data_IF_956208561886
#
_entry.id   IF_956208561886
#
_cell.length_a   1.000
_cell.length_b   1.000
_cell.length_c   1.000
_cell.angle_alpha   90.00
_cell.angle_beta   90.00
_cell.angle_gamma   90.00
#
_symmetry.space_group_name_H-M   'P 1'
#
loop_
_entity.id
_entity.type
_entity.pdbx_description
1 polymer ?
#
# COMPACT_ATOMS: atom_id res chain seq x y z
N UNK A 1 45.29 18.95 3.85
CA UNK A 1 45.59 17.78 3.45
C UNK A 1 44.41 16.73 3.48
N UNK A 2 43.23 16.49 2.79
CA UNK A 2 42.03 15.92 2.64
C UNK A 2 42.55 14.56 2.48
N UNK A 3 42.41 13.76 3.38
CA UNK A 3 42.70 12.32 3.36
C UNK A 3 41.72 11.24 2.33
N UNK A 4 42.20 10.59 2.13
CA UNK A 4 41.36 9.94 0.62
C UNK A 4 39.92 9.31 1.47
N UNK A 5 38.79 9.94 1.29
CA UNK A 5 37.63 9.28 1.31
C UNK A 5 38.02 7.96 1.11
N UNK A 6 37.75 6.61 1.42
CA UNK A 6 37.97 5.28 1.51
C UNK A 6 36.71 4.97 1.23
N UNK A 7 36.23 4.81 -0.43
CA UNK A 7 34.60 4.49 -0.77
C UNK A 7 35.03 2.66 0.03
N UNK A 8 34.37 1.92 0.88
CA UNK A 8 34.55 0.43 1.08
C UNK A 8 33.86 -0.05 -0.24
N UNK A 9 35.54 -0.77 -0.86
CA UNK A 9 35.01 -1.36 -2.17
C UNK A 9 33.99 -2.93 -1.57
N UNK A 10 32.67 -3.10 -1.85
CA UNK A 10 31.95 -3.99 -1.45
C UNK A 10 31.84 -4.97 -3.33
N UNK A 11 31.03 -6.21 -2.76
CA UNK A 11 30.75 -7.21 -3.42
C UNK A 11 29.47 -6.74 -3.81
N UNK A 12 29.09 -7.33 -5.26
CA UNK A 12 27.50 -7.17 -5.95
C UNK A 12 26.36 -7.61 -5.21
N UNK A 13 26.74 -8.69 -4.50
CA UNK A 13 26.46 -9.19 -3.31
C UNK A 13 25.83 -8.11 -1.95
N UNK A 14 26.87 -7.78 -1.24
CA UNK A 14 26.72 -6.89 -0.39
C UNK A 14 26.06 -5.90 -0.47
N UNK A 15 25.99 -5.07 -2.45
CA UNK A 15 25.25 -3.78 -2.93
C UNK A 15 23.80 -4.13 -2.58
N UNK A 16 23.48 -5.88 -3.05
CA UNK A 16 22.26 -6.14 -3.53
C UNK A 16 21.61 -5.84 -2.66
N UNK A 17 22.10 -6.80 -1.30
CA UNK A 17 21.27 -7.18 0.00
C UNK A 17 21.35 -5.54 0.49
N UNK A 18 22.62 -4.61 0.54
CA UNK A 18 21.79 -2.97 1.27
C UNK A 18 20.75 -2.23 0.26
N UNK A 19 20.53 -2.89 -0.82
CA UNK A 19 19.94 -2.07 -1.68
C UNK A 19 18.04 -2.56 -1.11
N UNK A 20 18.13 -4.64 -0.99
CA UNK A 20 16.90 -4.95 -0.34
C UNK A 20 16.74 -4.56 0.99
N UNK A 21 17.42 -4.15 1.85
CA UNK A 21 17.59 -3.29 3.14
C UNK A 21 16.88 -1.86 3.17
N UNK A 22 17.50 -1.28 2.13
CA UNK A 22 16.52 -0.29 1.66
C UNK A 22 14.85 -0.24 1.30
N UNK A 23 14.82 -1.13 0.11
CA UNK A 23 13.57 -1.73 0.03
C UNK A 23 12.61 -2.16 1.18
N UNK A 24 13.26 -1.93 2.12
CA UNK A 24 12.30 -3.25 3.25
C UNK A 24 12.51 -4.13 3.65
N UNK A 25 13.29 -4.91 2.80
CA UNK A 25 13.10 -6.75 3.31
C UNK A 25 14.39 -6.66 4.63
N UNK A 26 13.83 -7.48 5.21
CA UNK A 26 14.31 -8.06 6.38
C UNK A 26 15.15 -9.78 6.38
N UNK A 27 14.55 -10.44 5.28
CA UNK A 27 14.47 -11.80 5.57
C UNK A 27 14.39 -12.27 4.09
N UNK A 28 14.85 -13.15 4.05
CA UNK A 28 14.57 -14.06 2.38
C UNK A 28 14.26 -15.60 2.96
N UNK A 29 13.13 -15.74 2.06
CA UNK A 29 12.97 -17.22 1.78
C UNK A 29 13.25 -18.07 0.74
N UNK A 30 13.19 -19.32 1.08
CA UNK A 30 13.82 -20.49 -0.32
C UNK A 30 15.57 -20.51 0.12
N UNK A 31 16.18 -19.74 -0.92
CA UNK A 31 17.73 -20.08 -0.70
C UNK A 31 18.21 -18.70 0.29
N UNK A 32 19.03 -18.84 0.87
CA UNK A 32 19.74 -17.69 1.34
C UNK A 32 20.55 -16.43 0.31
N UNK A 33 20.16 -15.36 0.64
CA UNK A 33 20.80 -14.24 -0.20
C UNK A 33 21.72 -13.48 1.18
N UNK A 34 23.38 -13.43 0.89
CA UNK A 34 23.90 -12.36 1.90
C UNK A 34 24.17 -12.99 3.13
N UNK A 35 23.70 -11.59 3.93
CA UNK A 35 23.29 -11.72 5.44
C UNK A 35 21.95 -11.67 5.80
N UNK A 36 20.90 -11.48 4.91
CA UNK A 36 19.73 -11.78 4.97
C UNK A 36 19.40 -12.80 6.19
N UNK A 37 18.30 -12.43 7.29
CA UNK A 37 17.58 -13.72 7.88
C UNK A 37 17.42 -14.39 6.94
N UNK A 38 17.81 -15.66 7.15
CA UNK A 38 17.16 -16.65 6.20
C UNK A 38 16.09 -17.25 6.60
N UNK A 39 15.07 -17.97 5.98
CA UNK A 39 13.92 -18.73 6.21
C UNK A 39 13.95 -20.05 5.16
N UNK A 40 14.64 -21.03 5.56
CA UNK A 40 14.93 -21.88 4.42
C UNK A 40 13.08 -22.73 4.53
N UNK A 41 12.50 -22.59 2.81
CA UNK A 41 11.34 -23.22 2.64
C UNK A 41 11.51 -24.09 0.91
N UNK A 42 12.02 -25.34 0.85
CA UNK A 42 12.02 -26.36 -0.12
C UNK A 42 11.11 -25.72 -0.96
N UNK A 43 9.67 -25.37 -1.02
CA UNK A 43 8.50 -25.05 -2.19
C UNK A 43 8.93 -23.63 -2.45
N UNK A 44 9.02 -24.17 -3.51
CA UNK A 44 9.20 -22.82 -4.49
C UNK A 44 7.60 -21.59 -4.20
N UNK A 45 6.62 -22.05 -4.58
CA UNK A 45 5.55 -21.41 -4.36
C UNK A 45 5.28 -20.80 -3.36
N UNK A 46 5.44 -22.21 -2.08
CA UNK A 46 5.27 -21.56 -0.58
C UNK A 46 6.47 -20.49 -0.49
N UNK A 47 7.46 -20.63 -0.61
CA UNK A 47 8.30 -19.36 -0.53
C UNK A 47 8.07 -18.13 -1.16
N UNK A 48 7.51 -18.78 -2.38
CA UNK A 48 6.95 -17.09 -2.94
C UNK A 48 5.65 -16.69 -2.20
N UNK A 49 4.83 -17.20 -1.83
CA UNK A 49 3.82 -16.74 -1.38
C UNK A 49 3.70 -16.43 0.22
N UNK A 50 5.21 -16.52 0.93
CA UNK A 50 5.38 -16.12 2.53
C UNK A 50 6.01 -14.85 2.17
N UNK A 51 7.02 -14.29 0.82
CA UNK A 51 7.52 -13.12 0.67
C UNK A 51 6.29 -12.22 0.09
N UNK A 52 5.32 -12.62 -0.29
CA UNK A 52 3.91 -12.05 -0.81
C UNK A 52 3.64 -11.36 0.63
N UNK A 53 3.44 -11.88 1.35
CA UNK A 53 2.44 -11.93 2.43
C UNK A 53 3.76 -10.96 3.61
N UNK A 54 4.95 -11.25 3.50
CA UNK A 54 5.70 -10.78 4.50
C UNK A 54 5.58 -8.79 3.75
N UNK A 55 5.87 -8.97 2.48
CA UNK A 55 5.77 -7.57 1.74
C UNK A 55 4.38 -6.60 1.66
N UNK A 56 3.07 -7.73 1.94
CA UNK A 56 1.70 -7.11 2.09
C UNK A 56 1.23 -6.68 4.00
N UNK A 57 2.10 -7.88 4.46
CA UNK A 57 2.10 -6.82 6.13
C UNK A 57 2.63 -5.79 6.44
N UNK A 58 3.86 -6.17 5.82
CA UNK A 58 4.46 -4.90 6.16
C UNK A 58 5.54 -4.82 7.54
N UNK A 59 5.68 -3.66 7.84
CA UNK A 59 5.98 -3.47 9.23
C UNK A 59 5.12 -2.68 10.14
N UNK A 60 4.81 -2.55 11.31
CA UNK A 60 4.49 -1.51 12.19
C UNK A 60 4.72 -0.31 12.27
N UNK A 61 6.02 0.06 11.88
CA UNK A 61 6.44 1.26 11.94
C UNK A 61 5.96 1.92 10.67
N UNK A 62 5.28 1.12 9.64
CA UNK A 62 4.64 1.76 8.49
C UNK A 62 5.45 2.28 7.49
N UNK A 63 6.79 1.93 7.56
CA UNK A 63 8.10 2.08 6.78
C UNK A 63 7.87 1.63 5.11
N UNK A 64 6.75 0.44 4.80
CA UNK A 64 6.57 -0.21 3.84
C UNK A 64 7.70 -1.28 3.02
N UNK A 65 7.17 -2.26 2.78
CA UNK A 65 8.57 -3.35 2.61
C UNK A 65 7.85 -3.94 1.25
N UNK A 66 8.99 -4.56 0.73
CA UNK A 66 8.88 -5.69 -0.16
C UNK A 66 9.41 -7.07 0.83
N UNK A 67 8.87 -8.34 0.52
CA UNK A 67 9.05 -9.48 1.12
C UNK A 67 9.97 -9.87 -0.17
N UNK A 68 11.06 -11.13 0.29
CA UNK A 68 11.56 -11.45 -0.59
C UNK A 68 11.52 -12.97 -0.76
N UNK A 69 11.81 -13.40 -2.05
CA UNK A 69 12.03 -14.65 -2.32
C UNK A 69 13.48 -15.09 -2.55
N UNK A 70 14.17 -15.96 -2.91
CA UNK A 70 15.19 -16.33 -3.89
C UNK A 70 15.11 -18.07 -3.94
N UNK A 71 15.00 -17.97 -5.32
CA UNK A 71 14.46 -19.22 -5.36
C UNK A 71 15.48 -19.57 -6.66
N UNK A 72 15.47 -21.71 -6.23
CA UNK A 72 16.87 -22.50 -7.55
C UNK A 72 16.72 -21.42 -8.56
N UNK A 73 18.24 -21.31 -9.54
CA UNK A 73 18.41 -20.86 -10.58
C UNK A 73 17.91 -19.55 -10.47
N UNK A 74 18.71 -19.32 -9.18
CA UNK A 74 19.02 -17.68 -8.67
C UNK A 74 17.84 -16.57 -9.06
N UNK A 75 16.63 -17.04 -8.96
CA UNK A 75 15.29 -16.25 -9.24
C UNK A 75 14.96 -15.72 -7.85
N UNK A 76 15.35 -14.10 -8.00
CA UNK A 76 14.92 -12.88 -7.14
C UNK A 76 13.58 -12.24 -6.89
N UNK A 77 12.55 -13.09 -6.15
CA UNK A 77 11.31 -12.83 -5.96
C UNK A 77 10.64 -11.78 -5.03
N UNK A 78 10.76 -10.15 -5.50
CA UNK A 78 10.54 -9.29 -4.75
C UNK A 78 8.72 -8.90 -4.65
N UNK A 79 8.00 -8.88 -3.70
CA UNK A 79 6.57 -8.36 -3.85
C UNK A 79 6.17 -7.97 -2.49
N UNK A 80 4.77 -7.48 -2.58
CA UNK A 80 3.87 -7.52 -1.74
C UNK A 80 2.39 -7.11 -1.99
N UNK A 81 2.56 -8.33 -2.92
CA UNK A 81 1.01 -8.57 -3.59
C UNK A 81 0.72 -10.24 -3.42
N UNK A 82 0.05 -10.48 -2.43
CA UNK A 82 -0.14 -12.28 -2.54
C UNK A 82 -0.58 -12.62 -3.90
N UNK A 83 -0.20 -13.49 -4.51
CA UNK A 83 -0.42 -14.35 -5.93
C UNK A 83 0.08 -13.11 -6.78
N UNK A 84 -0.11 -12.44 -6.74
CA UNK A 84 1.10 -11.42 -7.92
C UNK A 84 2.19 -12.39 -8.91
N UNK A 85 1.69 -11.73 -10.28
CA UNK A 85 2.66 -12.31 -11.19
C UNK A 85 3.86 -11.25 -11.52
N UNK A 86 5.07 -11.76 -11.79
CA UNK A 86 5.83 -10.43 -12.86
C UNK A 86 6.24 -11.66 -13.57
N UNK A 87 6.32 -10.89 -15.14
CA UNK A 87 7.42 -11.72 -16.42
C UNK A 87 8.50 -11.65 -15.84
N UNK A 88 9.47 -12.81 -15.67
CA UNK A 88 11.20 -12.76 -15.02
C UNK A 88 11.99 -11.81 -16.12
N UNK A 89 12.83 -10.53 -15.34
CA UNK A 89 13.81 -9.88 -16.03
C UNK A 89 15.18 -10.86 -15.54
N UNK A 90 15.51 -11.26 -17.04
CA UNK A 90 17.10 -11.65 -16.89
C UNK A 90 17.88 -10.36 -16.69
N UNK A 91 18.79 -10.85 -15.58
CA UNK A 91 19.76 -9.28 -15.45
C UNK A 91 21.52 -9.85 -15.54
N UNK A 92 22.13 -8.98 -16.30
CA UNK A 92 22.80 -9.56 -16.89
C UNK A 92 24.38 -8.94 -16.52
N UNK A 93 23.84 -7.72 -15.75
CA UNK A 93 24.70 -7.00 -15.45
C UNK A 93 25.02 -6.22 -14.44
N UNK A 94 25.57 -5.38 -13.45
CA UNK A 94 25.15 -4.84 -12.36
C UNK A 94 24.57 -3.55 -12.60
N UNK A 95 24.48 -2.73 -13.27
CA UNK A 95 23.63 -1.33 -13.43
C UNK A 95 22.25 -2.31 -13.54
N UNK A 96 22.00 -3.22 -14.58
CA UNK A 96 20.40 -3.63 -14.79
C UNK A 96 19.71 -3.98 -13.24
N UNK A 97 20.72 -4.47 -12.68
CA UNK A 97 20.30 -4.80 -11.04
C UNK A 97 19.85 -3.83 -10.60
N UNK A 98 20.43 -2.65 -10.36
CA UNK A 98 20.15 -1.44 -9.89
C UNK A 98 19.62 -0.65 -10.22
N UNK A 99 19.16 -0.84 -11.65
CA UNK A 99 17.87 -0.05 -12.52
C UNK A 99 16.83 -0.27 -12.09
N UNK A 100 16.54 -2.01 -11.99
CA UNK A 100 15.36 -2.78 -11.79
C UNK A 100 14.89 -2.37 -10.14
N UNK A 101 15.83 -2.28 -9.29
CA UNK A 101 15.71 -2.17 -7.62
C UNK A 101 15.40 -0.49 -7.78
N UNK A 102 15.78 0.57 -8.56
CA UNK A 102 15.65 1.52 -8.42
C UNK A 102 13.93 2.06 -8.04
N UNK A 103 12.87 2.10 -8.56
CA UNK A 103 11.77 1.89 -8.20
C UNK A 103 10.69 0.64 -8.86
N UNK A 104 11.11 -0.48 -7.91
CA UNK A 104 10.64 -1.84 -8.20
C UNK A 104 8.99 -1.65 -8.18
N UNK A 105 8.26 -2.65 -8.67
CA UNK A 105 6.92 -2.96 -8.34
C UNK A 105 6.80 -3.56 -6.78
N UNK A 106 5.46 -2.63 -6.30
CA UNK A 106 5.07 -3.20 -4.83
C UNK A 106 5.58 -1.95 -3.44
N UNK A 107 6.34 -0.64 -4.55
CA UNK A 107 6.59 0.38 -3.15
C UNK A 107 5.15 1.59 -3.26
N UNK A 108 4.94 1.88 -3.89
CA UNK A 108 3.80 2.88 -4.32
C UNK A 108 2.36 2.14 -3.70
N UNK A 109 1.88 1.26 -4.98
CA UNK A 109 0.81 0.12 -4.93
C UNK A 109 1.67 -1.19 -4.74
N UNK A 110 0.41 -2.13 -4.35
CA UNK A 110 1.40 -3.84 -3.84
C UNK A 110 1.55 -4.28 -5.15
N UNK A 111 2.45 -4.92 -5.27
CA UNK A 111 3.18 -5.48 -7.13
C UNK A 111 4.19 -6.39 -6.72
N UNK A 112 4.67 -6.86 -7.54
CA UNK A 112 5.41 -8.20 -7.76
C UNK A 112 6.70 -7.99 -8.93
N UNK A 113 8.60 -8.12 -8.71
CA UNK A 113 8.79 -8.13 -9.50
C UNK A 113 9.19 -9.62 -9.62
N UNK A 114 10.18 -9.92 -10.86
CA UNK A 114 10.82 -11.40 -10.25
C UNK A 114 12.10 -11.49 -11.63
N UNK A 115 13.78 -10.84 -10.84
CA UNK A 115 14.95 -11.09 -11.40
C UNK A 115 15.85 -12.75 -11.37
N UNK A 116 15.68 -12.62 -12.68
CA UNK A 116 16.65 -14.00 -12.80
C UNK A 116 18.17 -13.39 -13.05
N UNK A 117 18.89 -13.73 -12.03
CA UNK A 117 20.42 -12.96 -11.66
C UNK A 117 21.49 -14.04 -12.25
N UNK A 118 21.99 -13.82 -13.20
CA UNK A 118 22.52 -14.17 -14.46
C UNK A 118 24.04 -13.01 -14.15
N UNK A 119 24.58 -12.46 -13.34
CA UNK A 119 25.86 -12.19 -13.11
C UNK A 119 26.31 -12.56 -12.28
N UNK A 120 27.96 -12.16 -11.84
CA UNK A 120 28.64 -12.51 -10.81
C UNK A 120 28.28 -11.70 -9.53
N UNK A 121 27.46 -11.98 -8.81
CA UNK A 121 27.63 -11.72 -7.47
C UNK A 121 28.99 -11.23 -6.62
N UNK A 122 29.74 -11.98 -6.89
CA UNK A 122 31.51 -11.66 -6.27
C UNK A 122 32.25 -10.69 -6.92
N UNK A 123 31.40 -10.19 -8.38
CA UNK A 123 32.23 -8.83 -8.87
C UNK A 123 32.40 -7.58 -7.86
N UNK A 124 33.43 -7.19 -7.83
CA UNK A 124 33.52 -5.51 -7.28
C UNK A 124 32.95 -4.72 -7.94
N UNK A 125 31.90 -3.83 -6.87
CA UNK A 125 31.11 -2.58 -7.50
C UNK A 125 30.64 -1.48 -6.12
N UNK A 126 31.11 -0.48 -6.68
CA UNK A 126 31.19 1.05 -5.53
C UNK A 126 29.72 1.78 -5.65
N UNK A 127 29.07 1.36 -4.73
CA UNK A 127 27.84 1.65 -3.93
C UNK A 127 27.28 2.91 -4.57
N UNK A 128 28.19 4.38 -4.38
CA UNK A 128 27.99 5.91 -4.01
C UNK A 128 27.49 6.68 -5.30
N UNK A 129 27.44 5.43 -6.06
CA UNK A 129 26.92 6.81 -7.35
C UNK A 129 25.16 6.64 -8.32
N UNK A 130 24.36 5.02 -7.86
CA UNK A 130 23.23 4.68 -8.39
C UNK A 130 21.87 5.54 -7.60
N UNK A 131 21.97 5.81 -6.26
CA UNK A 131 20.77 6.34 -5.81
C UNK A 131 20.49 7.68 -6.01
N UNK A 132 20.01 8.15 -6.94
CA UNK A 132 19.11 9.41 -7.33
C UNK A 132 18.31 9.50 -6.25
N UNK A 133 18.09 10.47 -5.38
CA UNK A 133 16.97 10.64 -4.58
C UNK A 133 15.88 11.48 -5.59
N UNK A 134 15.02 10.71 -5.64
CA UNK A 134 13.54 11.20 -6.76
C UNK A 134 13.30 12.53 -6.53
N UNK A 135 13.40 13.39 -7.11
CA UNK A 135 12.38 15.15 -7.53
C UNK A 135 11.39 14.84 -6.65
N UNK A 136 12.30 16.07 -5.80
CA UNK A 136 10.27 16.38 -4.59
C UNK A 136 9.29 17.08 -5.63
N UNK A 137 8.43 16.50 -5.96
CA UNK A 137 7.03 17.35 -6.81
C UNK A 137 6.57 18.23 -5.46
N UNK A 138 6.30 19.58 -6.05
CA UNK A 138 5.86 21.01 -5.49
C UNK A 138 4.53 20.48 -4.32
N UNK A 139 4.67 20.81 -3.01
CA UNK A 139 3.64 20.72 -1.86
C UNK A 139 2.31 21.04 -2.87
N UNK A 140 1.40 20.44 -2.51
CA UNK A 140 0.01 20.68 -2.82
C UNK A 140 -0.92 21.33 -1.61
N UNK A 141 -1.29 22.53 -2.00
CA UNK A 141 -2.43 22.62 -0.73
C UNK A 141 -3.74 23.08 -1.41
N UNK A 142 -4.73 22.81 -0.74
CA UNK A 142 -6.40 23.71 -1.30
C UNK A 142 -6.02 24.94 -0.60
N UNK A 143 -6.87 25.87 -1.61
CA UNK A 143 -7.38 27.05 -0.95
C UNK A 143 -8.45 27.27 0.12
N UNK A 144 -8.08 27.99 1.04
CA UNK A 144 -9.61 28.08 2.37
C UNK A 144 -10.51 27.99 1.66
N UNK A 145 -11.00 28.75 0.50
CA UNK A 145 -12.36 29.18 0.03
C UNK A 145 -12.96 28.04 -0.64
N UNK A 146 -12.36 26.67 -0.24
CA UNK A 146 -13.00 25.51 -0.92
C UNK A 146 -13.55 24.76 0.31
N UNK A 147 -13.46 25.36 1.07
CA UNK A 147 -14.13 24.78 2.79
C UNK A 147 -15.97 24.48 2.55
N UNK A 148 -16.54 25.30 1.95
CA UNK A 148 -17.83 25.15 1.70
C UNK A 148 -18.43 24.15 0.72
N UNK A 149 -17.47 23.79 -0.02
CA UNK A 149 -17.46 22.46 -1.02
C UNK A 149 -17.83 20.79 0.05
N UNK A 150 -18.64 20.06 -0.99
CA UNK A 150 -18.63 18.80 -0.25
C UNK A 150 -17.61 18.18 -0.99
N UNK A 151 -16.38 17.79 -0.16
CA UNK A 151 -15.45 16.89 -0.60
C UNK A 151 -15.27 15.21 0.03
N UNK A 152 -15.12 14.84 -0.68
CA UNK A 152 -14.71 13.13 -0.08
C UNK A 152 -13.24 13.19 -0.64
N UNK A 153 -13.02 11.89 0.53
CA UNK A 153 -11.44 11.51 0.21
C UNK A 153 -11.67 10.18 -0.20
N UNK A 154 -11.29 9.48 -1.64
CA UNK A 154 -10.91 8.33 -1.70
C UNK A 154 -9.56 7.99 -1.89
N UNK A 155 -9.55 6.74 -0.76
CA UNK A 155 -8.26 6.19 -0.44
C UNK A 155 -7.61 4.96 -1.34
N UNK A 156 -6.93 4.55 -1.67
CA UNK A 156 -6.28 3.35 -2.15
C UNK A 156 -5.72 2.73 -1.39
N UNK A 157 -4.69 1.36 -1.82
CA UNK A 157 -3.95 1.05 -0.70
C UNK A 157 -2.45 1.41 -0.53
N UNK A 158 -1.96 2.06 -1.68
CA UNK A 158 -1.05 3.32 -1.60
C UNK A 158 -0.64 4.01 -0.51
N UNK A 159 -2.05 4.50 0.54
CA UNK A 159 -2.03 4.72 2.11
C UNK A 159 -1.55 4.48 2.85
N UNK A 160 -1.89 3.01 2.40
CA UNK A 160 -1.12 1.58 4.11
C UNK A 160 0.26 1.69 3.39
N UNK A 161 0.80 1.71 2.58
CA UNK A 161 1.83 1.75 2.00
C UNK A 161 3.04 2.06 1.95
N UNK A 162 2.55 3.88 2.21
CA UNK A 162 3.35 5.00 2.14
C UNK A 162 3.20 5.12 3.67
N UNK A 163 2.34 4.04 4.89
CA UNK A 163 2.11 4.29 5.98
C UNK A 163 1.96 5.68 6.18
N UNK A 164 0.75 5.97 6.03
CA UNK A 164 -0.06 7.60 5.99
C UNK A 164 -1.46 7.72 6.44
N UNK A 165 -1.61 6.55 6.81
CA UNK A 165 -2.86 6.08 7.87
C UNK A 165 -3.68 7.74 8.62
N UNK A 166 -2.32 7.95 9.81
CA UNK A 166 -2.27 9.12 10.97
C UNK A 166 -3.09 10.14 9.40
N UNK A 167 -1.89 10.70 8.67
CA UNK A 167 -2.42 11.82 8.02
C UNK A 167 -3.38 11.70 7.29
N UNK A 168 -4.02 11.00 6.42
CA UNK A 168 -5.29 10.62 6.15
C UNK A 168 -6.45 10.89 7.14
N UNK A 169 -6.61 10.57 8.12
CA UNK A 169 -7.72 10.38 8.87
C UNK A 169 -7.60 11.74 10.26
N UNK A 170 -6.51 12.54 9.69
CA UNK A 170 -6.63 13.43 10.50
C UNK A 170 -7.20 14.75 9.31
N UNK A 171 -6.73 14.46 7.97
CA UNK A 171 -6.86 15.43 6.73
C UNK A 171 -8.61 15.09 7.36
N UNK A 172 -9.14 14.26 6.88
CA UNK A 172 -10.81 13.85 7.24
C UNK A 172 -11.29 14.67 8.67
N UNK A 173 -10.77 14.47 9.61
CA UNK A 173 -11.32 15.12 10.97
C UNK A 173 -10.91 16.98 10.62
N UNK A 174 -9.56 16.75 10.46
CA UNK A 174 -9.42 18.72 10.08
C UNK A 174 -10.69 19.09 8.88
N UNK A 175 -11.00 18.82 7.75
CA UNK A 175 -11.78 18.63 6.80
C UNK A 175 -12.96 18.74 6.97
N UNK A 176 -13.85 17.92 7.91
CA UNK A 176 -14.45 17.25 7.91
C UNK A 176 -15.00 16.46 6.89
N UNK A 177 -14.28 15.96 6.40
CA UNK A 177 -15.07 14.79 5.32
C UNK A 177 -15.00 13.70 4.80
N UNK A 178 -16.06 12.89 4.46
CA UNK A 178 -15.60 10.96 4.56
C UNK A 178 -14.64 10.34 3.88
N UNK A 179 -13.99 9.36 4.40
CA UNK A 179 -13.18 8.55 4.08
C UNK A 179 -13.75 7.23 3.33
N UNK A 180 -13.80 7.17 2.29
CA UNK A 180 -14.04 6.16 0.81
C UNK A 180 -13.26 4.95 0.79
N UNK A 181 -12.59 4.14 0.86
CA UNK A 181 -11.62 3.34 1.00
C UNK A 181 -12.21 2.85 -0.29
N UNK A 182 -10.89 2.06 -1.27
CA UNK A 182 -10.76 0.66 -1.83
C UNK A 182 -11.08 -0.51 -1.42
N UNK A 183 -10.90 -2.06 -1.89
CA UNK A 183 -10.97 -2.90 -1.28
C UNK A 183 -9.51 -3.31 -0.75
N UNK A 184 -8.33 -2.85 -1.27
CA UNK A 184 -7.09 -2.76 -0.90
C UNK A 184 -6.31 -2.17 -0.14
N UNK A 185 -7.48 -0.93 0.70
CA UNK A 185 -7.24 0.21 1.64
C UNK A 185 -8.02 -0.46 3.05
N UNK A 186 -8.96 -1.25 2.78
CA UNK A 186 -10.37 -1.86 3.69
C UNK A 186 -9.19 -1.78 5.45
N UNK A 187 -9.71 -1.12 6.49
CA UNK A 187 -9.65 -0.62 7.50
C UNK A 187 -8.48 0.76 7.43
N UNK A 188 -8.63 1.22 6.32
CA UNK A 188 -8.17 2.65 6.50
C UNK A 188 -8.86 3.81 7.64
N UNK A 189 -9.95 3.42 8.16
CA UNK A 189 -10.92 3.74 9.30
C UNK A 189 -11.67 3.04 10.07
N UNK A 190 -12.01 3.13 10.78
CA UNK A 190 -12.13 2.20 11.93
C UNK A 190 -14.24 2.24 11.43
N UNK A 191 -14.71 0.89 11.26
CA UNK A 191 -16.41 1.05 10.83
C UNK A 191 -16.91 1.41 11.18
N UNK A 192 -16.82 1.81 12.87
CA UNK A 192 -17.98 2.80 13.65
C UNK A 192 -17.70 4.39 13.31
N UNK A 193 -16.70 4.58 12.98
CA UNK A 193 -16.11 6.37 12.48
C UNK A 193 -17.41 6.79 11.86
N UNK A 194 -17.71 8.43 12.26
CA UNK A 194 -18.34 8.82 11.28
C UNK A 194 -17.99 9.17 10.24
N UNK A 195 -16.35 9.20 10.21
CA UNK A 195 -15.62 9.17 9.23
C UNK A 195 -15.10 8.41 7.58
N UNK A 196 -16.20 6.85 8.26
CA UNK A 196 -15.99 6.08 7.04
C UNK A 196 -17.75 5.93 6.52
N UNK A 197 -16.98 6.35 4.97
CA UNK A 197 -18.12 6.14 4.35
C UNK A 197 -18.36 5.04 3.17
N UNK A 198 -17.72 3.77 3.55
CA UNK A 198 -17.56 2.43 3.28
C UNK A 198 -16.32 2.07 2.34
N UNK A 199 -16.50 0.87 1.84
CA UNK A 199 -16.08 0.55 0.86
C UNK A 199 -16.08 0.08 -0.34
N UNK A 200 -15.29 0.79 -1.50
CA UNK A 200 -15.88 0.82 -2.66
C UNK A 200 -14.88 0.15 -4.18
N UNK A 201 -15.57 -0.16 -5.56
CA UNK A 201 -14.56 -0.82 -6.11
C UNK A 201 -15.00 -2.30 -6.50
N UNK A 202 -16.16 -3.22 -5.81
CA UNK A 202 -16.37 -4.34 -5.81
C UNK A 202 -17.62 -4.62 -5.73
N UNK A 203 -18.92 -3.88 -5.47
CA UNK A 203 -20.54 -4.41 -5.46
C UNK A 203 -20.90 -3.16 -7.00
N UNK A 204 -22.08 -3.61 -7.22
CA UNK A 204 -22.44 -2.59 -7.68
C UNK A 204 -23.28 -1.33 -7.22
N UNK A 205 -23.01 -0.47 -7.59
CA UNK A 205 -23.64 1.24 -7.05
C UNK A 205 -22.63 1.92 -5.86
N UNK A 206 -21.94 0.47 -5.43
CA UNK A 206 -21.05 0.78 -4.56
C UNK A 206 -20.52 2.31 -4.04
N UNK A 207 -19.80 3.15 -5.48
CA UNK A 207 -19.51 4.20 -5.61
C UNK A 207 -20.32 5.51 -5.37
N UNK A 208 -22.19 5.06 -5.68
CA UNK A 208 -22.83 5.92 -5.95
C UNK A 208 -23.65 6.06 -4.33
N UNK A 209 -23.45 4.75 -3.94
CA UNK A 209 -23.83 4.56 -2.09
C UNK A 209 -23.48 5.01 -1.37
N UNK A 210 -21.87 5.14 -1.54
CA UNK A 210 -20.93 5.67 -0.96
C UNK A 210 -20.37 7.84 -0.99
N UNK A 211 -21.74 7.92 -1.73
CA UNK A 211 -21.84 9.38 -2.14
C UNK A 211 -20.47 9.67 -3.14
N UNK A 212 -20.09 9.46 -4.00
CA UNK A 212 -19.10 9.91 -5.07
C UNK A 212 -20.34 10.49 -5.94
N UNK A 213 -21.33 10.66 -6.26
CA UNK A 213 -22.19 11.05 -7.02
C UNK A 213 -22.30 12.61 -6.63
N UNK A 214 -22.64 12.69 -5.58
CA UNK A 214 -22.93 13.85 -4.66
C UNK A 214 -21.62 15.20 -4.09
N UNK A 215 -20.54 14.10 -4.07
CA UNK A 215 -19.49 15.26 -3.96
C UNK A 215 -19.45 16.45 -5.16
N UNK A 216 -18.55 17.63 -4.70
CA UNK A 216 -18.35 18.95 -5.69
C UNK A 216 -16.86 18.42 -6.50
N UNK A 217 -15.81 17.77 -5.01
CA UNK A 217 -14.67 17.69 -5.41
C UNK A 217 -14.21 15.81 -4.49
N UNK A 218 -13.52 15.24 -5.26
CA UNK A 218 -12.72 14.23 -4.96
C UNK A 218 -11.39 14.35 -4.77
N UNK A 219 -11.23 13.69 -3.30
CA UNK A 219 -9.81 13.96 -3.08
C UNK A 219 -9.19 12.13 -3.37
N UNK A 220 -8.68 11.94 -4.36
CA UNK A 220 -8.20 10.33 -4.77
C UNK A 220 -6.59 10.77 -4.07
N UNK A 221 -6.44 9.35 -3.61
CA UNK A 221 -4.81 9.10 -2.89
C UNK A 221 -4.73 7.93 -2.81
N UNK A 222 -3.69 7.35 -3.43
CA UNK A 222 -2.86 5.59 -3.02
C UNK A 222 -3.88 5.07 -3.84
N UNK A 223 -4.27 5.35 -4.79
CA UNK A 223 -5.26 4.30 -5.95
C UNK A 223 -4.49 3.08 -6.49
N UNK A 224 -5.44 1.89 -6.77
CA UNK A 224 -4.62 1.33 -7.98
C UNK A 224 -5.75 1.23 -9.13
N UNK A 225 -5.41 1.47 -9.92
CA UNK A 225 -6.07 0.95 -11.57
C UNK A 225 -6.57 -0.03 -11.28
N UNK A 226 -6.54 -1.30 -10.96
CA UNK A 226 -7.20 -2.70 -10.89
C UNK A 226 -8.11 -2.42 -10.15
N UNK A 227 -8.02 -1.55 -8.64
CA UNK A 227 -9.04 -1.55 -7.44
C UNK A 227 -10.22 -0.89 -8.08
N UNK A 228 -9.76 0.46 -9.09
CA UNK A 228 -10.67 1.54 -9.33
C UNK A 228 -10.17 2.34 -10.48
N UNK A 229 -10.62 1.63 -11.77
CA UNK A 229 -9.92 1.93 -13.32
C UNK A 229 -10.16 3.34 -13.40
N UNK A 230 -9.24 4.17 -13.78
CA UNK A 230 -9.65 6.01 -14.22
C UNK A 230 -11.37 6.32 -14.69
N UNK A 231 -11.82 5.05 -15.26
CA UNK A 231 -13.08 5.88 -16.37
C UNK A 231 -14.10 6.37 -15.30
N UNK A 232 -14.40 6.20 -13.72
CA UNK A 232 -15.40 6.55 -12.95
C UNK A 232 -14.89 7.70 -12.64
N UNK A 233 -14.19 8.41 -13.06
CA UNK A 233 -13.75 10.08 -12.88
C UNK A 233 -14.14 11.00 -14.08
N UNK A 234 -14.19 10.33 -14.80
CA UNK A 234 -14.15 11.48 -16.34
C UNK A 234 -15.27 12.28 -16.40
N UNK A 235 -16.03 12.71 -15.05
CA UNK A 235 -17.26 13.54 -14.86
C UNK A 235 -17.07 14.10 -13.74
N UNK A 236 -16.24 13.92 -12.68
CA UNK A 236 -15.66 14.60 -11.62
C UNK A 236 -14.55 15.22 -11.63
N UNK A 237 -15.02 16.18 -10.51
CA UNK A 237 -13.50 17.12 -10.15
C UNK A 237 -12.52 16.24 -9.26
N UNK A 238 -11.64 15.97 -9.84
CA UNK A 238 -10.70 14.63 -9.19
C UNK A 238 -9.48 15.44 -8.69
N UNK A 239 -9.09 15.73 -7.27
CA UNK A 239 -8.07 15.87 -7.24
C UNK A 239 -6.88 15.24 -6.45
N UNK A 240 -5.64 14.65 -7.59
CA UNK A 240 -5.05 13.94 -7.13
C UNK A 240 -3.86 14.32 -6.00
N UNK A 241 -4.23 13.28 -5.14
CA UNK A 241 -2.67 13.84 -4.23
C UNK A 241 -2.04 12.70 -3.66
N UNK A 242 -0.67 12.71 -3.69
CA UNK A 242 0.29 11.64 -3.10
C UNK A 242 -0.04 11.38 -1.52
N UNK A 243 0.17 10.23 -1.02
CA UNK A 243 -0.29 10.01 -0.04
C UNK A 243 0.83 10.61 1.14
N UNK A 244 1.94 11.24 0.49
CA UNK A 244 2.96 11.80 1.32
C UNK A 244 2.36 13.25 1.64
N UNK A 245 1.58 13.72 0.73
CA UNK A 245 1.43 15.06 1.01
C UNK A 245 0.26 15.17 1.87
N UNK A 246 -0.62 14.48 2.20
CA UNK A 246 -1.95 14.46 2.96
C UNK A 246 -1.78 15.74 4.09
N UNK A 247 -0.81 15.55 4.51
CA UNK A 247 -0.47 16.72 6.14
C UNK A 247 -0.53 17.84 5.66
N UNK A 248 -0.19 18.06 4.51
CA UNK A 248 0.26 19.55 4.13
C UNK A 248 -1.63 19.77 3.35
N UNK A 249 -1.88 19.29 2.49
CA UNK A 249 -2.81 19.71 1.91
C UNK A 249 -3.84 20.72 2.33
N UNK A 250 -4.28 20.77 3.70
CA UNK A 250 -4.76 21.91 4.36
C UNK A 250 -4.49 22.32 5.77
N UNK A 251 -3.68 22.52 5.18
CA UNK A 251 -2.01 23.41 6.65
C UNK A 251 -2.47 24.81 7.10
N UNK A 252 -3.32 25.08 5.63
CA UNK A 252 -3.64 27.08 6.28
C UNK A 252 -5.25 27.09 6.40
N UNK A 253 -6.31 25.80 6.43
CA UNK A 253 -7.43 25.75 6.56
C UNK A 253 -7.42 25.59 8.31
N UNK A 254 -8.72 26.67 9.17
CA UNK A 254 -8.83 26.61 10.12
C UNK A 254 -9.92 25.31 10.26
N UNK A 255 -9.57 24.18 11.18
CA UNK A 255 -10.37 22.47 11.33
C UNK A 255 -11.67 23.02 11.64
N UNK A 256 -12.15 22.12 10.58
CA UNK A 256 -13.71 21.93 10.97
C UNK A 256 -13.76 20.99 12.44
N UNK A 257 -15.22 21.23 13.07
CA UNK A 257 -15.74 21.00 14.26
C UNK A 257 -17.07 20.02 13.94
N UNK A 258 -17.35 19.95 12.66
CA UNK A 258 -18.51 19.17 12.71
C UNK A 258 -18.06 17.93 11.86
N UNK A 259 -19.17 17.06 12.34
CA UNK A 259 -18.96 15.28 11.94
C UNK A 259 -19.54 15.44 10.18
N UNK A 260 -18.85 14.69 9.55
CA UNK A 260 -19.56 14.80 8.02
C UNK A 260 -21.22 14.04 8.40
N UNK A 261 -21.97 13.85 7.15
CA UNK A 261 -23.15 13.25 7.40
C UNK A 261 -22.52 11.92 6.20
N UNK A 262 -22.95 10.82 6.98
CA UNK A 262 -22.91 9.79 6.60
C UNK A 262 -23.11 9.20 5.62
N UNK A 263 -22.97 9.14 3.89
CA UNK A 263 -24.09 8.00 2.99
C UNK A 263 -24.82 6.75 2.98
N UNK A 264 -26.20 6.70 2.26
CA UNK A 264 -26.32 5.22 2.72
C UNK A 264 -25.69 4.11 2.31
N UNK A 265 -24.25 4.08 1.85
CA UNK A 265 -23.69 2.67 1.73
C UNK A 265 -23.28 1.94 3.11
N UNK A 266 -23.74 2.51 4.16
CA UNK A 266 -23.63 1.80 5.62
C UNK A 266 -25.21 1.73 5.51
N UNK A 267 -26.05 2.04 5.73
CA UNK A 267 -27.65 1.68 6.21
C UNK A 267 -27.99 0.54 5.30
N UNK A 268 -27.92 1.01 3.85
CA UNK A 268 -28.15 0.23 2.78
C UNK A 268 -27.30 -1.39 2.61
N UNK A 269 -26.30 -1.33 3.10
CA UNK A 269 -25.38 -2.76 3.65
C UNK A 269 -25.38 -3.52 4.90
N UNK A 270 -25.56 -3.08 5.83
CA UNK A 270 -26.77 -2.94 7.29
C UNK A 270 -27.88 -3.50 6.96
N UNK A 271 -28.90 -3.37 6.35
CA UNK A 271 -30.30 -3.46 5.92
C UNK A 271 -29.88 -5.32 5.34
N UNK A 272 -29.36 -5.27 4.68
CA UNK A 272 -28.90 -6.84 3.90
C UNK A 272 -28.50 -7.67 4.86
N UNK A 273 -26.85 -7.28 4.97
CA UNK A 273 -26.27 -8.13 6.44
C UNK A 273 -26.49 -8.57 7.33
N UNK A 274 -27.27 -7.63 8.86
CA UNK A 274 -27.96 -8.05 9.89
C UNK A 274 -28.81 -9.06 9.37
N UNK A 275 -29.55 -9.70 8.89
CA UNK A 275 -30.49 -11.14 8.88
C UNK A 275 -29.38 -11.68 8.61
N UNK A 276 -28.69 -11.73 7.79
CA UNK A 276 -27.20 -13.08 7.70
C UNK A 276 -26.93 -13.38 9.18
N UNK A 277 -26.23 -12.27 9.30
CA UNK A 277 -25.51 -12.53 10.88
C UNK A 277 -26.34 -13.05 12.20
N UNK A 278 -27.55 -13.28 12.21
CA UNK A 278 -28.51 -13.85 13.18
C UNK A 278 -29.36 -15.01 12.59
N UNK A 279 -29.20 -15.07 10.95
CA UNK A 279 -29.74 -16.87 10.31
C UNK A 279 -28.58 -17.74 11.64
N UNK A 280 -29.84 -19.32 11.40
CA UNK A 280 -29.57 -20.51 11.81
C UNK A 280 -29.76 -21.54 11.13
N UNK A 281 -30.30 -20.57 10.09
CA UNK A 281 -30.57 -21.87 8.60
C UNK A 281 -29.44 -22.78 8.30
N UNK A 282 -28.10 -22.60 8.91
CA UNK A 282 -27.23 -23.32 8.71
C UNK A 282 -26.45 -23.15 9.58
N UNK A 283 -25.26 -24.18 10.26
CA UNK A 283 -24.92 -24.27 11.57
C UNK A 283 -23.60 -22.92 11.48
N UNK A 284 -23.15 -22.58 10.79
CA UNK A 284 -22.47 -21.47 10.70
C UNK A 284 -22.67 -20.69 9.16
N UNK A 285 -23.03 -19.51 9.21
CA UNK A 285 -22.95 -18.97 7.62
C UNK A 285 -21.83 -17.98 7.63
N UNK A 286 -21.39 -17.60 6.21
CA UNK A 286 -19.65 -17.07 6.15
C UNK A 286 -20.25 -15.39 6.89
N UNK A 287 -21.58 -14.77 7.18
CA UNK A 287 -21.57 -13.46 7.27
C UNK A 287 -21.32 -13.60 9.29
N UNK A 288 -22.08 -14.53 9.61
CA UNK A 288 -22.24 -14.82 11.10
C UNK A 288 -20.68 -15.42 11.54
N UNK A 289 -20.22 -16.12 10.65
CA UNK A 289 -18.28 -16.32 11.00
C UNK A 289 -17.88 -15.06 10.80
N UNK A 290 -17.87 -13.68 9.90
CA UNK A 290 -17.20 -12.72 9.82
C UNK A 290 -17.42 -11.96 11.36
N UNK A 291 -18.93 -11.82 11.39
CA UNK A 291 -19.05 -11.51 13.02
C UNK A 291 -18.29 -12.15 14.31
N UNK A 292 -18.22 -13.25 14.23
CA UNK A 292 -17.47 -14.07 15.29
C UNK A 292 -16.34 -13.34 15.25
N UNK A 293 -15.56 -13.68 13.92
CA UNK A 293 -14.35 -13.15 14.10
C UNK A 293 -13.85 -11.63 14.50
N UNK A 294 -14.68 -10.90 14.07
CA UNK A 294 -14.61 -9.34 14.27
C UNK A 294 -15.04 -9.21 15.48
N UNK A 295 -15.53 -9.71 16.40
CA UNK A 295 -16.19 -9.63 17.74
C UNK A 295 -14.93 -10.75 18.98
N UNK A 296 -13.91 -10.99 18.37
CA UNK A 296 -12.45 -11.34 19.32
C UNK A 296 -11.25 -11.30 18.22
N UNK A 297 -11.47 -10.16 17.67
CA UNK A 297 -10.04 -9.68 17.27
C UNK A 297 -9.68 -8.51 17.95
N UNK A 298 -8.68 -8.23 18.68
CA UNK A 298 -8.40 -7.16 19.34
C UNK A 298 -7.99 -6.02 18.49
N UNK A 299 -8.19 -4.69 18.91
CA UNK A 299 -8.07 -3.21 18.61
C UNK A 299 -7.02 -3.51 17.29
N UNK A 300 -6.41 -3.87 17.92
CA UNK A 300 -4.39 -3.97 17.32
C UNK A 300 -3.99 -5.06 16.12
N UNK A 301 -6.01 -6.08 16.10
CA UNK A 301 -5.32 -7.18 15.56
C UNK A 301 -5.64 -7.39 13.98
N UNK A 302 -5.08 -8.14 12.91
CA UNK A 302 -4.59 -8.41 11.86
C UNK A 302 -5.31 -9.76 11.22
N UNK A 303 -5.67 -9.27 10.27
CA UNK A 303 -6.64 -10.41 9.71
C UNK A 303 -6.47 -10.47 8.18
#
# INVERSE_FOLDING_TARGET
MSGPANGSAGTVAIALETRLRQLGVQRVYGEPLGELKHVPVPDPDLAVLLADADGRIGHSDGSGRLGAALLSGSILHLSSAPGGTANPQRITTTEELFDALAEPPGLEIPGTSALVLDLDLDERFEVDSALRSPDRPPVVTLDPSMASLRIVIVAGPGVIRAGRLAELRELARRGGWGIINTWGARGAERWDSPFNFGTVGLQDRDMELAGLNDADVIISTGLDDYEMPAAWSDSKLVQEVPPRQLGALISTWTANRNLPERPEHHSVSSSVLTGLYESNSVPLSGPRAALHLAGAIPDDGIV
#
